data_IF_461375621525
#
_entry.id   IF_461375621525
#
_cell.length_a   1.000
_cell.length_b   1.000
_cell.length_c   1.000
_cell.angle_alpha   90.00
_cell.angle_beta   90.00
_cell.angle_gamma   90.00
#
_symmetry.space_group_name_H-M   'P 1'
#
loop_
_entity.id
_entity.type
_entity.pdbx_description
1 polymer ?
#
# COMPACT_ATOMS: atom_id res chain seq x y z
N UNK A 1 27.66 36.09 -52.19
CA UNK A 1 27.12 35.58 -50.64
C UNK A 1 26.50 36.21 -49.89
N UNK A 2 24.97 35.47 -50.06
CA UNK A 2 23.42 36.44 -49.39
C UNK A 2 23.00 35.51 -49.16
N UNK A 3 22.52 34.07 -48.35
CA UNK A 3 21.89 33.26 -48.85
C UNK A 3 20.16 33.25 -48.75
N UNK A 4 19.80 32.31 -49.55
CA UNK A 4 18.25 32.53 -49.70
C UNK A 4 17.31 32.44 -48.56
N UNK A 5 16.10 33.07 -48.28
CA UNK A 5 15.19 32.49 -47.42
C UNK A 5 14.35 31.85 -47.64
N UNK A 6 14.33 30.73 -46.59
CA UNK A 6 12.95 29.46 -46.96
C UNK A 6 12.13 30.18 -45.85
N UNK A 7 10.90 29.70 -46.25
CA UNK A 7 9.61 29.59 -45.26
C UNK A 7 9.37 29.55 -44.71
N UNK A 8 8.77 29.37 -43.40
CA UNK A 8 8.95 28.98 -41.77
C UNK A 8 7.51 27.94 -42.22
N UNK A 9 7.15 26.93 -42.63
CA UNK A 9 6.28 25.88 -43.06
C UNK A 9 6.17 24.82 -41.24
N UNK A 10 4.73 24.59 -40.41
CA UNK A 10 4.89 24.56 -39.30
C UNK A 10 5.44 25.23 -38.05
N UNK A 11 4.26 26.12 -37.74
CA UNK A 11 3.98 26.21 -36.07
C UNK A 11 2.59 25.87 -35.97
N UNK A 12 2.23 24.37 -35.41
CA UNK A 12 0.89 24.20 -35.26
C UNK A 12 0.30 25.57 -33.95
N UNK A 13 -1.01 25.61 -34.31
CA UNK A 13 -1.64 26.29 -33.69
C UNK A 13 -2.05 26.35 -32.39
N UNK A 14 -1.13 26.43 -31.35
CA UNK A 14 -1.62 26.81 -29.83
C UNK A 14 -3.09 27.25 -29.73
N UNK A 15 -4.20 26.13 -28.84
CA UNK A 15 -5.50 26.55 -28.81
C UNK A 15 -4.91 27.99 -28.03
N UNK A 16 -6.07 29.23 -27.44
CA UNK A 16 -5.72 30.25 -26.40
C UNK A 16 -6.45 29.40 -25.55
N UNK A 17 -5.78 28.96 -24.65
CA UNK A 17 -5.90 28.93 -23.50
C UNK A 17 -6.29 30.20 -22.75
N UNK A 18 -7.93 30.70 -22.40
CA UNK A 18 -7.50 31.90 -21.53
C UNK A 18 -7.48 30.75 -20.21
N UNK A 19 -6.22 31.10 -19.50
CA UNK A 19 -5.86 31.46 -18.18
C UNK A 19 -6.80 31.78 -16.98
N UNK A 20 -7.81 30.98 -16.82
CA UNK A 20 -8.55 32.25 -15.62
C UNK A 20 -8.04 33.27 -14.54
N UNK A 21 -8.20 34.22 -14.41
CA UNK A 21 -7.07 35.25 -13.69
C UNK A 21 -7.23 34.23 -12.45
N UNK A 22 -5.99 34.66 -11.50
CA UNK A 22 -5.70 34.59 -10.23
C UNK A 22 -6.20 35.12 -8.85
N UNK A 23 -7.60 35.20 -9.23
CA UNK A 23 -8.20 35.71 -8.10
C UNK A 23 -9.36 35.07 -7.39
N UNK A 24 -8.86 33.89 -6.28
CA UNK A 24 -9.93 33.48 -5.99
C UNK A 24 -9.57 32.85 -4.68
N UNK A 25 -8.87 34.28 -3.59
CA UNK A 25 -8.27 34.12 -2.63
C UNK A 25 -9.52 33.57 -1.11
N UNK A 26 -8.89 31.89 -0.58
CA UNK A 26 -9.06 31.57 0.79
C UNK A 26 -10.63 30.83 0.94
N UNK A 27 -11.43 31.39 -0.17
CA UNK A 27 -12.86 30.43 0.09
C UNK A 27 -12.67 29.46 -0.70
N UNK A 28 -12.54 29.46 -1.58
CA UNK A 28 -12.18 27.97 -2.75
C UNK A 28 -10.92 26.90 -1.22
N UNK A 29 -10.36 27.36 -0.74
CA UNK A 29 -9.88 26.45 0.06
C UNK A 29 -11.02 26.11 1.49
N UNK A 30 -11.84 26.66 1.97
CA UNK A 30 -12.70 26.54 2.96
C UNK A 30 -13.90 24.82 2.61
N UNK A 31 -14.49 24.91 1.45
CA UNK A 31 -15.27 23.83 1.01
C UNK A 31 -14.56 22.82 0.44
N UNK A 32 -13.04 23.07 0.09
CA UNK A 32 -12.49 22.02 0.16
C UNK A 32 -11.70 21.05 1.41
N UNK A 33 -11.56 21.89 2.75
CA UNK A 33 -11.35 21.52 3.69
C UNK A 33 -12.59 20.87 4.28
N UNK A 34 -13.60 21.12 4.40
CA UNK A 34 -15.12 20.93 4.84
C UNK A 34 -15.30 19.91 4.33
N UNK A 35 -15.30 19.49 2.79
CA UNK A 35 -15.64 18.43 2.03
C UNK A 35 -14.56 17.32 2.32
N UNK A 36 -13.50 17.18 2.52
CA UNK A 36 -12.56 16.45 2.78
C UNK A 36 -12.76 15.85 4.27
N UNK A 37 -12.77 16.48 5.27
CA UNK A 37 -13.13 16.04 6.66
C UNK A 37 -14.18 15.69 7.05
N UNK A 38 -15.83 15.85 5.99
CA UNK A 38 -16.73 15.46 6.12
C UNK A 38 -17.90 16.12 6.93
N UNK A 39 -17.64 17.56 7.31
CA UNK A 39 -18.67 18.25 7.69
C UNK A 39 -19.71 18.63 6.61
N UNK A 40 -20.89 17.97 6.10
CA UNK A 40 -21.76 18.19 5.42
C UNK A 40 -22.45 19.45 5.71
N UNK A 41 -23.18 19.88 7.18
CA UNK A 41 -23.63 21.18 7.51
C UNK A 41 -22.44 22.20 6.68
N UNK A 42 -21.12 22.21 7.31
CA UNK A 42 -20.49 23.26 6.76
C UNK A 42 -20.36 23.22 5.53
N UNK A 43 -20.18 22.20 4.56
CA UNK A 43 -20.30 22.15 3.00
C UNK A 43 -21.61 23.09 2.78
N UNK A 44 -22.86 22.33 3.49
CA UNK A 44 -23.93 22.69 2.79
C UNK A 44 -24.19 24.56 2.88
N UNK A 45 -23.69 24.92 3.95
CA UNK A 45 -24.11 26.43 4.63
C UNK A 45 -22.85 26.84 3.57
N UNK A 46 -21.75 26.34 2.68
CA UNK A 46 -20.80 27.17 2.10
C UNK A 46 -20.82 26.91 0.44
N UNK A 47 -21.97 26.16 0.15
CA UNK A 47 -22.21 26.12 -1.12
C UNK A 47 -23.80 26.80 -1.23
N UNK A 48 -24.57 26.94 -0.50
CA UNK A 48 -25.95 27.46 -0.03
C UNK A 48 -25.94 29.38 -0.27
N UNK A 49 -24.17 30.05 0.36
CA UNK A 49 -24.19 30.68 0.33
C UNK A 49 -23.48 31.40 -0.57
N UNK A 50 -22.56 30.61 -1.55
CA UNK A 50 -21.33 31.18 -2.21
C UNK A 50 -21.91 30.70 -3.97
N UNK A 51 -22.32 31.78 -5.06
CA UNK A 51 -22.05 31.11 -6.26
C UNK A 51 -20.94 30.35 -6.93
N UNK A 52 -19.57 30.76 -6.35
CA UNK A 52 -18.66 30.45 -6.87
C UNK A 52 -17.90 29.28 -6.37
N UNK A 53 -18.34 28.67 -5.51
CA UNK A 53 -17.62 27.47 -4.79
C UNK A 53 -17.56 26.20 -6.19
N UNK A 54 -16.41 26.14 -6.05
CA UNK A 54 -15.96 24.94 -6.90
C UNK A 54 -16.23 23.36 -6.28
N UNK A 55 -17.65 23.41 -6.78
CA UNK A 55 -18.43 21.95 -6.14
C UNK A 55 -17.48 20.69 -6.79
N UNK A 56 -16.73 20.76 -7.80
CA UNK A 56 -15.89 19.69 -8.49
C UNK A 56 -14.64 19.54 -7.52
N UNK A 57 -13.76 20.35 -6.97
CA UNK A 57 -12.99 20.33 -5.76
C UNK A 57 -13.51 19.47 -4.76
N UNK A 58 -14.43 19.83 -4.57
CA UNK A 58 -15.65 19.50 -3.10
C UNK A 58 -15.65 18.28 -3.71
N UNK A 59 -15.76 17.62 -4.66
CA UNK A 59 -16.82 16.53 -4.70
C UNK A 59 -15.44 15.39 -4.96
N UNK A 60 -14.49 15.91 -5.85
CA UNK A 60 -12.94 15.11 -5.86
C UNK A 60 -12.58 15.20 -4.62
N UNK A 61 -12.46 15.69 -3.24
CA UNK A 61 -11.93 15.67 -2.01
C UNK A 61 -12.76 14.86 -1.15
N UNK A 62 -13.71 14.77 -1.55
CA UNK A 62 -15.08 13.67 -0.14
C UNK A 62 -14.68 12.57 -1.05
N UNK A 63 -15.51 12.39 -2.22
CA UNK A 63 -14.89 11.59 -2.75
C UNK A 63 -14.01 10.30 -2.41
N UNK A 64 -12.50 10.93 -2.69
CA UNK A 64 -11.46 10.48 -2.53
C UNK A 64 -11.39 9.86 -0.95
N UNK A 65 -11.68 10.90 -0.17
CA UNK A 65 -11.84 10.91 1.60
C UNK A 65 -12.98 9.94 2.14
N UNK A 66 -13.74 9.13 1.35
CA UNK A 66 -14.84 7.81 1.30
C UNK A 66 -16.10 9.01 2.12
N UNK A 67 -16.58 10.77 2.51
CA UNK A 67 -17.28 11.04 2.25
C UNK A 67 -18.83 10.92 1.79
N UNK A 68 -19.05 10.11 2.19
CA UNK A 68 -20.08 9.68 1.60
C UNK A 68 -21.99 10.49 1.39
N UNK A 69 -21.69 11.08 2.54
CA UNK A 69 -22.78 12.04 3.11
C UNK A 69 -22.65 13.16 2.58
N UNK A 70 -21.50 13.77 2.04
CA UNK A 70 -20.74 15.01 1.29
C UNK A 70 -21.13 15.05 -0.59
N UNK A 71 -20.11 13.47 -0.65
CA UNK A 71 -20.57 13.36 -2.26
C UNK A 71 -22.04 12.80 -2.80
N UNK A 72 -22.69 12.23 -1.72
CA UNK A 72 -24.65 12.19 -1.91
C UNK A 72 -25.05 13.54 -2.24
N UNK A 73 -24.88 13.95 -1.10
CA UNK A 73 -25.17 16.19 -1.07
C UNK A 73 -25.16 16.61 -2.05
N UNK A 74 -23.57 16.37 -3.01
CA UNK A 74 -22.85 17.32 -3.97
C UNK A 74 -23.61 17.04 -5.25
N UNK A 75 -23.39 15.49 -5.81
CA UNK A 75 -23.93 14.89 -6.56
C UNK A 75 -25.27 14.70 -7.02
N UNK A 76 -26.32 14.54 -5.88
CA UNK A 76 -27.86 14.94 -6.06
C UNK A 76 -28.36 15.77 -6.15
N UNK A 77 -28.19 16.39 -4.68
CA UNK A 77 -28.92 17.89 -4.56
C UNK A 77 -28.02 19.12 -5.11
N UNK A 78 -26.92 19.07 -5.68
CA UNK A 78 -26.17 20.40 -6.18
C UNK A 78 -25.84 20.34 -7.42
N UNK A 79 -25.79 18.77 -7.78
CA UNK A 79 -25.63 18.63 -9.41
C UNK A 79 -23.97 18.59 -9.66
N UNK A 80 -23.23 18.14 -8.83
CA UNK A 80 -21.80 18.37 -9.31
C UNK A 80 -21.54 17.71 -10.11
N UNK A 81 -20.65 18.26 -11.09
CA UNK A 81 -20.30 17.03 -12.53
C UNK A 81 -19.59 16.23 -12.16
N UNK A 82 -19.62 14.93 -11.81
CA UNK A 82 -18.75 14.24 -11.44
C UNK A 82 -18.13 13.25 -12.35
N UNK A 83 -17.88 13.70 -13.85
CA UNK A 83 -16.51 13.58 -14.50
C UNK A 83 -15.67 14.58 -14.62
N UNK A 84 -16.05 15.54 -14.22
CA UNK A 84 -14.84 16.52 -14.03
C UNK A 84 -13.71 16.40 -13.63
N UNK A 85 -12.82 17.05 -14.55
CA UNK A 85 -11.12 16.31 -14.63
C UNK A 85 -10.66 17.90 -13.99
N UNK A 86 -9.76 18.30 -12.91
CA UNK A 86 -8.74 19.23 -12.13
C UNK A 86 -7.61 18.81 -13.83
N UNK A 87 -6.65 19.88 -13.20
CA UNK A 87 -5.46 20.33 -13.95
C UNK A 87 -4.48 19.02 -14.50
N UNK A 88 -5.06 18.04 -13.88
CA UNK A 88 -3.84 16.90 -13.59
C UNK A 88 -4.28 15.58 -14.04
N UNK A 89 -6.25 15.71 -14.99
CA UNK A 89 -6.91 15.14 -15.33
C UNK A 89 -7.45 13.85 -14.23
N UNK A 90 -7.70 14.24 -13.20
CA UNK A 90 -8.36 13.39 -12.38
C UNK A 90 -9.62 13.59 -12.23
N UNK A 91 -10.53 12.66 -12.20
CA UNK A 91 -11.60 12.85 -11.63
C UNK A 91 -12.19 12.09 -10.21
N UNK A 92 -13.46 12.80 -10.25
CA UNK A 92 -13.83 11.99 -8.45
C UNK A 92 -13.49 11.08 -8.39
N UNK A 93 -14.23 9.33 -9.21
CA UNK A 93 -13.76 8.08 -9.40
C UNK A 93 -12.23 7.91 -9.38
N UNK A 94 -11.41 8.79 -10.05
CA UNK A 94 -10.26 8.32 -10.14
C UNK A 94 -9.85 8.75 -8.66
N UNK A 95 -9.87 9.32 -7.78
CA UNK A 95 -9.54 9.89 -6.86
C UNK A 95 -10.04 9.28 -5.65
N UNK A 96 -11.46 8.78 -5.83
CA UNK A 96 -12.56 7.49 -4.53
C UNK A 96 -11.48 5.93 -4.90
N UNK A 97 -10.65 5.90 -6.17
CA UNK A 97 -10.35 4.62 -6.48
C UNK A 97 -8.59 4.49 -6.13
N UNK A 98 -8.02 5.93 -6.49
CA UNK A 98 -6.21 6.17 -5.90
C UNK A 98 -6.46 6.03 -4.16
N UNK A 99 -7.65 6.35 -3.67
CA UNK A 99 -7.86 6.92 -2.20
C UNK A 99 -8.62 5.50 -1.68
N UNK A 100 -9.54 4.71 -2.35
CA UNK A 100 -10.24 3.56 -2.29
C UNK A 100 -9.83 2.73 -1.00
N UNK A 101 -8.36 2.89 -0.80
CA UNK A 101 -7.54 2.02 0.21
C UNK A 101 -7.47 2.87 1.59
N UNK A 102 -7.94 4.10 1.62
CA UNK A 102 -8.26 4.66 2.54
C UNK A 102 -9.26 4.35 3.67
N UNK A 103 -8.58 3.13 4.75
CA UNK A 103 -9.68 2.33 5.72
C UNK A 103 -9.67 3.74 7.07
N UNK A 104 -11.02 3.96 7.62
CA UNK A 104 -10.74 5.47 8.81
C UNK A 104 -10.50 4.62 10.08
N UNK A 105 -9.59 5.33 10.64
CA UNK A 105 -9.33 5.06 12.45
C UNK A 105 -10.58 4.25 13.11
N UNK A 106 -11.53 5.08 12.76
CA UNK A 106 -12.82 4.69 13.63
C UNK A 106 -13.62 3.19 13.14
N UNK A 107 -13.28 2.36 11.80
CA UNK A 107 -13.49 0.89 11.54
C UNK A 107 -12.37 -0.29 11.93
N UNK A 108 -11.54 0.74 13.11
CA UNK A 108 -10.41 -1.03 13.70
C UNK A 108 -10.76 -0.87 15.01
N UNK A 109 -10.88 -1.56 15.34
CA UNK A 109 -10.93 -2.34 16.30
C UNK A 109 -9.82 -2.83 17.04
N UNK A 110 -9.22 -2.53 17.91
CA UNK A 110 -8.45 -3.25 18.85
C UNK A 110 -8.94 -4.50 19.12
N UNK A 111 -7.62 -5.33 19.05
CA UNK A 111 -7.91 -6.17 19.74
C UNK A 111 -7.22 -7.04 21.07
N UNK A 112 -5.67 -7.23 20.20
CA UNK A 112 -4.29 -7.30 21.03
C UNK A 112 -3.40 -6.20 21.08
N UNK A 113 -3.33 -5.27 21.51
CA UNK A 113 -1.67 -4.58 21.41
C UNK A 113 -1.33 -4.65 22.40
N UNK A 114 -0.90 -6.43 22.36
CA UNK A 114 0.76 -6.53 23.70
C UNK A 114 1.70 -5.97 23.23
N UNK A 115 2.18 -4.95 24.09
CA UNK A 115 3.64 -3.88 23.96
C UNK A 115 4.19 -5.33 24.39
N UNK A 116 4.30 -6.71 23.91
CA UNK A 116 5.84 -7.16 24.30
C UNK A 116 5.62 -8.85 23.05
N UNK A 117 6.04 -8.86 22.44
CA UNK A 117 7.35 -9.55 22.14
C UNK A 117 7.91 -10.15 20.66
N UNK A 118 8.84 -9.63 20.97
CA UNK A 118 10.08 -9.68 19.81
C UNK A 118 9.92 -10.42 18.52
N UNK A 119 9.06 -11.27 18.26
CA UNK A 119 8.43 -12.35 17.46
C UNK A 119 7.42 -12.06 16.74
N UNK A 120 6.51 -11.13 17.32
CA UNK A 120 5.49 -11.18 16.17
C UNK A 120 5.95 -10.27 14.82
N UNK A 121 5.57 -10.66 14.10
CA UNK A 121 6.34 -9.91 12.34
C UNK A 121 6.00 -8.22 12.27
N UNK A 122 5.62 -7.40 13.71
CA UNK A 122 5.41 -6.15 12.93
C UNK A 122 3.21 -6.22 12.55
N UNK A 123 2.80 -7.41 12.74
CA UNK A 123 1.46 -7.38 12.70
C UNK A 123 0.45 -7.25 13.83
N UNK A 124 0.18 -6.74 13.79
CA UNK A 124 -1.20 -6.74 15.19
C UNK A 124 -2.89 -6.80 15.04
N UNK A 125 -3.27 -7.96 15.76
CA UNK A 125 -4.45 -8.40 15.44
C UNK A 125 -5.51 -7.29 16.07
N UNK A 126 -6.63 -6.99 15.14
CA UNK A 126 -7.67 -6.25 14.86
C UNK A 126 -8.74 -6.95 14.22
N UNK A 127 -10.10 -5.71 14.28
CA UNK A 127 -11.20 -5.68 13.94
C UNK A 127 -11.54 -5.13 12.99
N UNK A 128 -11.60 -5.76 11.40
CA UNK A 128 -12.19 -4.70 10.51
C UNK A 128 -13.36 -4.85 10.30
N UNK A 129 -14.45 -4.18 10.14
CA UNK A 129 -16.04 -4.62 9.85
C UNK A 129 -16.42 -5.95 10.41
N UNK A 130 -16.11 -6.26 11.88
CA UNK A 130 -16.40 -7.31 12.50
C UNK A 130 -15.38 -8.82 12.41
N UNK A 131 -14.61 -8.25 11.22
CA UNK A 131 -13.83 -9.46 10.79
C UNK A 131 -12.57 -9.71 11.03
N UNK A 132 -11.58 -10.83 11.31
CA UNK A 132 -10.60 -10.68 11.96
C UNK A 132 -8.99 -10.47 10.62
N UNK A 133 -8.32 -9.10 11.06
CA UNK A 133 -7.44 -8.06 10.30
C UNK A 133 -6.08 -8.30 10.60
N UNK A 134 -4.94 -8.05 10.18
CA UNK A 134 -4.18 -7.72 10.60
C UNK A 134 -3.52 -5.71 10.37
N UNK A 135 -3.07 -5.13 11.67
CA UNK A 135 -2.74 -3.93 11.53
C UNK A 135 -1.07 -4.06 11.48
N UNK A 136 -0.42 -3.35 10.58
CA UNK A 136 1.25 -2.81 10.22
C UNK A 136 1.41 -1.79 10.32
N UNK A 137 2.32 -0.98 11.17
CA UNK A 137 2.88 0.28 11.90
C UNK A 137 3.48 0.62 10.58
N UNK A 138 3.47 1.77 9.73
CA UNK A 138 4.80 2.16 9.17
C UNK A 138 5.03 3.67 8.55
N UNK A 139 5.93 4.13 8.86
CA UNK A 139 6.58 5.82 8.87
C UNK A 139 6.17 5.83 7.45
N UNK A 140 5.60 7.00 6.77
CA UNK A 140 5.17 7.55 6.30
C UNK A 140 6.26 8.08 4.91
N UNK A 141 7.21 7.95 5.42
CA UNK A 141 8.63 8.33 4.62
C UNK A 141 9.08 6.60 3.74
N UNK A 142 8.56 5.76 3.84
CA UNK A 142 8.48 4.83 3.21
C UNK A 142 7.56 4.42 1.92
N UNK A 143 7.79 5.24 0.70
CA UNK A 143 7.38 5.18 -0.54
C UNK A 143 6.38 3.08 -0.74
N UNK A 144 5.62 2.83 0.26
CA UNK A 144 5.01 1.44 0.04
C UNK A 144 4.57 1.94 -1.38
N UNK A 145 4.86 1.38 -1.96
CA UNK A 145 4.30 1.58 -3.58
C UNK A 145 2.82 1.29 -3.29
N UNK A 146 1.92 2.01 -4.13
CA UNK A 146 0.58 1.83 -3.99
C UNK A 146 0.41 0.51 -4.81
N UNK A 147 1.18 0.00 -5.79
CA UNK A 147 1.21 -1.11 -6.61
C UNK A 147 0.60 -2.29 -5.70
N UNK A 148 1.23 -2.49 -4.52
CA UNK A 148 1.25 -3.87 -3.32
C UNK A 148 -0.33 -3.95 -2.93
N UNK A 149 -0.90 -2.44 -2.59
CA UNK A 149 -1.99 -2.57 -1.94
C UNK A 149 -3.37 -3.22 -3.42
N UNK A 150 -2.71 -3.52 -4.61
CA UNK A 150 -4.02 -3.56 -5.39
C UNK A 150 -3.93 -5.39 -5.86
N UNK A 151 -2.41 -5.94 -5.01
CA UNK A 151 -2.20 -7.29 -5.16
C UNK A 151 -2.93 -8.06 -4.37
N UNK A 152 -3.77 -9.27 -5.30
CA UNK A 152 -4.36 -10.30 -5.22
C UNK A 152 -4.19 -11.49 -5.41
N UNK A 153 -3.73 -12.52 -4.79
CA UNK A 153 -3.34 -14.18 -4.96
C UNK A 153 -3.35 -14.68 -3.73
N UNK A 154 -3.93 -16.31 -4.05
CA UNK A 154 -4.03 -16.98 -2.67
C UNK A 154 -2.58 -16.94 -1.81
N UNK A 155 -1.81 -16.74 -2.46
CA UNK A 155 -0.26 -17.19 -1.68
C UNK A 155 0.09 -16.07 -1.13
N UNK A 156 -0.40 -14.40 -1.63
CA UNK A 156 0.60 -13.70 -1.11
C UNK A 156 -0.80 -12.85 -0.04
N UNK A 157 -0.34 -12.37 0.84
CA UNK A 157 -1.19 -11.50 1.56
C UNK A 157 -1.80 -10.11 1.36
N UNK A 158 -3.41 -10.45 1.38
CA UNK A 158 -3.81 -9.53 1.06
C UNK A 158 -3.86 -8.16 1.40
N UNK A 159 -3.64 -6.75 0.92
CA UNK A 159 -3.69 -5.57 1.67
C UNK A 159 -5.22 -5.00 1.50
N UNK A 160 -5.77 -4.66 2.32
CA UNK A 160 -7.38 -4.07 2.35
C UNK A 160 -7.07 -2.76 2.12
N UNK A 161 -5.81 -2.15 2.56
CA UNK A 161 -5.78 -0.46 2.68
C UNK A 161 -4.37 0.03 3.57
N UNK A 162 -5.45 1.09 3.64
CA UNK A 162 -4.53 2.25 4.50
C UNK A 162 -5.07 3.01 5.88
N UNK A 163 -5.17 2.86 7.32
CA UNK A 163 -5.60 3.41 7.30
C UNK A 163 -4.67 4.83 8.08
N UNK A 164 -4.87 6.31 7.90
CA UNK A 164 -3.94 6.98 8.53
C UNK A 164 -4.39 7.40 9.90
N UNK A 165 -3.71 7.35 11.49
CA UNK A 165 -4.16 7.43 12.11
C UNK A 165 -3.43 8.93 12.84
N UNK A 166 -2.63 9.51 11.83
CA UNK A 166 -1.78 10.82 12.65
C UNK A 166 -0.87 10.66 11.18
N UNK A 167 -0.60 12.22 10.58
CA UNK A 167 0.11 12.89 9.48
C UNK A 167 1.11 11.99 9.24
N UNK A 168 2.30 11.57 10.42
CA UNK A 168 3.18 10.36 10.06
C UNK A 168 2.50 9.07 10.62
N UNK A 169 2.07 9.06 11.18
CA UNK A 169 1.61 7.46 11.41
C UNK A 169 0.66 6.42 10.33
N UNK A 170 1.22 5.51 9.91
CA UNK A 170 -0.46 4.97 8.70
C UNK A 170 0.17 3.98 9.79
N UNK A 171 -1.16 2.79 9.04
CA UNK A 171 -1.64 1.57 9.68
C UNK A 171 -1.67 0.73 8.30
N UNK A 172 -0.76 -0.48 7.88
CA UNK A 172 -1.37 -1.00 6.70
C UNK A 172 -2.63 -2.08 7.29
N UNK A 173 -3.53 -1.91 6.75
CA UNK A 173 -4.19 -3.17 7.12
C UNK A 173 -4.50 -4.16 6.02
N UNK A 174 -4.03 -5.51 6.55
CA UNK A 174 -4.14 -6.45 5.32
C UNK A 174 -5.28 -7.43 6.11
N UNK A 175 -5.30 -8.81 5.40
CA UNK A 175 -5.80 -10.23 5.95
C UNK A 175 -5.15 -10.44 6.98
N UNK A 176 -5.56 -11.03 7.84
CA UNK A 176 -5.52 -11.83 8.97
C UNK A 176 -4.80 -13.14 8.88
N UNK A 177 -3.54 -13.07 8.15
CA UNK A 177 -3.17 -14.74 7.31
C UNK A 177 -2.24 -15.22 8.06
N UNK A 178 -2.31 -15.07 9.80
CA UNK A 178 -1.04 -16.23 10.65
C UNK A 178 -2.16 -16.10 11.62
N UNK A 179 -2.29 -18.36 12.07
CA UNK A 179 -2.30 -18.69 12.64
C UNK A 179 -0.71 -18.76 13.67
N UNK A 180 0.11 -19.15 12.20
CA UNK A 180 1.52 -19.29 12.67
C UNK A 180 2.26 -19.14 11.95
N UNK A 181 3.82 -18.57 11.86
CA UNK A 181 4.94 -18.18 11.20
C UNK A 181 5.31 -19.88 10.61
N UNK A 182 6.23 -20.12 9.27
CA UNK A 182 6.24 -21.21 8.29
C UNK A 182 7.60 -21.56 10.08
N UNK A 183 8.52 -20.39 10.34
CA UNK A 183 9.20 -20.82 11.42
C UNK A 183 8.69 -21.46 12.99
N UNK A 184 7.47 -21.56 12.94
CA UNK A 184 6.90 -22.07 14.31
C UNK A 184 7.19 -23.10 14.20
N UNK A 185 7.01 -23.98 12.88
CA UNK A 185 6.42 -25.22 13.07
C UNK A 185 6.94 -26.64 11.73
N UNK A 186 8.16 -25.57 10.95
CA UNK A 186 8.52 -26.17 10.12
C UNK A 186 9.06 -27.52 10.68
N UNK A 187 9.64 -27.59 11.81
CA UNK A 187 10.44 -29.12 12.34
C UNK A 187 9.16 -30.20 13.15
N UNK A 188 7.55 -29.51 13.36
CA UNK A 188 6.82 -30.08 13.69
C UNK A 188 5.61 -30.90 12.53
N UNK A 189 5.45 -30.57 11.15
CA UNK A 189 4.43 -30.48 10.01
C UNK A 189 5.28 -31.37 9.42
N UNK A 190 4.41 -32.45 8.88
CA UNK A 190 4.76 -33.99 7.70
C UNK A 190 5.46 -33.03 6.83
N UNK A 191 6.67 -34.07 6.04
CA UNK A 191 7.47 -33.50 5.21
C UNK A 191 6.56 -32.92 3.60
N UNK A 192 5.33 -33.77 3.49
CA UNK A 192 4.85 -33.64 2.39
C UNK A 192 3.74 -32.61 2.76
N UNK A 193 3.50 -31.81 3.88
CA UNK A 193 2.86 -30.55 4.00
C UNK A 193 3.85 -29.23 3.85
N UNK A 194 5.26 -29.36 4.71
CA UNK A 194 6.46 -28.64 4.75
C UNK A 194 6.32 -28.27 2.87
N UNK A 195 6.36 -29.44 2.28
CA UNK A 195 6.62 -28.96 0.80
C UNK A 195 5.97 -28.36 -0.55
N UNK A 196 4.77 -28.59 0.48
CA UNK A 196 3.29 -27.71 0.21
C UNK A 196 3.41 -26.07 0.27
N UNK A 197 3.82 -26.09 1.65
CA UNK A 197 3.40 -24.53 2.20
C UNK A 197 5.13 -23.91 1.08
N UNK A 198 6.07 -24.69 1.11
CA UNK A 198 7.16 -23.96 0.25
C UNK A 198 7.20 -24.09 -1.47
N UNK A 199 6.26 -24.63 -1.60
CA UNK A 199 5.54 -24.40 -3.47
C UNK A 199 4.62 -22.94 -3.15
N UNK A 200 3.47 -23.42 -2.42
CA UNK A 200 2.96 -21.94 -2.31
C UNK A 200 3.78 -20.75 -2.17
N UNK A 201 5.05 -20.93 -1.22
CA UNK A 201 5.54 -19.61 -0.90
C UNK A 201 6.58 -19.47 -2.72
N UNK A 202 6.70 -20.20 -3.83
CA UNK A 202 7.02 -19.93 -4.99
C UNK A 202 5.99 -19.36 -5.82
N UNK A 203 5.20 -20.35 -5.84
CA UNK A 203 3.65 -19.64 -6.14
C UNK A 203 3.59 -18.19 -5.96
N UNK A 204 3.29 -17.61 -4.69
CA UNK A 204 3.55 -16.31 -4.48
C UNK A 204 4.60 -15.63 -4.96
N UNK A 205 5.93 -16.03 -5.08
CA UNK A 205 6.96 -15.35 -5.44
C UNK A 205 6.93 -14.65 -6.93
N UNK A 206 6.34 -15.76 -7.45
CA UNK A 206 6.26 -15.89 -9.34
C UNK A 206 5.27 -14.81 -9.84
N UNK A 207 4.26 -14.86 -9.04
CA UNK A 207 2.82 -13.67 -8.69
C UNK A 207 3.44 -12.44 -8.69
N UNK A 208 4.49 -12.30 -7.97
CA UNK A 208 4.99 -10.82 -7.26
C UNK A 208 6.07 -10.15 -8.58
N UNK A 209 6.65 -11.10 -8.62
CA UNK A 209 7.84 -10.67 -9.78
C UNK A 209 7.02 -10.73 -11.49
N UNK A 210 5.96 -11.87 -11.62
CA UNK A 210 4.88 -11.34 -12.96
C UNK A 210 4.22 -9.71 -12.89
N UNK A 211 4.24 -9.35 -11.40
CA UNK A 211 3.48 -7.91 -11.56
C UNK A 211 4.18 -6.76 -10.99
N UNK A 212 5.78 -7.01 -11.26
CA UNK A 212 6.83 -6.20 -11.14
C UNK A 212 6.98 -5.99 -9.84
N UNK A 213 6.67 -6.65 -9.12
CA UNK A 213 7.46 -6.66 -7.52
C UNK A 213 8.68 -7.48 -6.65
N UNK A 214 9.76 -6.98 -6.59
CA UNK A 214 10.59 -7.92 -5.92
C UNK A 214 10.31 -7.33 -4.21
N UNK A 215 10.17 -8.95 -3.76
CA UNK A 215 10.29 -9.21 -2.21
C UNK A 215 11.17 -8.67 -1.63
N UNK A 216 12.14 -8.88 -1.78
CA UNK A 216 13.19 -7.64 -1.08
C UNK A 216 13.83 -8.43 0.24
N UNK A 217 12.91 -9.03 1.07
CA UNK A 217 13.20 -9.68 2.60
C UNK A 217 12.23 -10.75 2.86
N UNK A 218 12.67 -11.80 1.63
CA UNK A 218 12.05 -13.13 2.08
C UNK A 218 13.09 -14.26 2.97
N UNK A 219 12.05 -14.69 3.73
CA UNK A 219 12.75 -15.56 4.98
C UNK A 219 11.35 -16.11 5.37
N UNK A 220 11.42 -17.58 5.97
CA UNK A 220 10.43 -18.42 6.34
C UNK A 220 9.52 -17.57 7.56
N UNK A 221 9.84 -16.84 8.27
CA UNK A 221 9.54 -15.54 9.17
C UNK A 221 8.41 -15.26 8.90
N UNK A 222 8.63 -14.51 7.28
CA UNK A 222 7.85 -13.49 6.18
C UNK A 222 6.58 -14.33 5.34
N UNK A 223 6.87 -15.85 5.72
CA UNK A 223 5.94 -16.69 5.13
C UNK A 223 4.93 -17.32 6.16
N UNK A 224 3.46 -16.72 6.14
CA UNK A 224 2.50 -16.78 6.91
C UNK A 224 1.80 -18.43 6.16
N UNK A 225 1.04 -19.05 7.39
CA UNK A 225 0.14 -19.96 7.13
C UNK A 225 -1.18 -19.41 7.72
N UNK A 226 -2.26 -19.34 6.62
CA UNK A 226 -3.47 -19.42 6.53
C UNK A 226 -4.05 -20.07 7.57
N UNK A 227 -5.61 -20.06 7.93
CA UNK A 227 -6.42 -20.88 8.44
C UNK A 227 -7.26 -22.04 7.74
N UNK A 228 -6.70 -21.61 6.40
CA UNK A 228 -7.17 -22.82 5.51
C UNK A 228 -6.06 -23.48 4.81
N UNK A 229 -4.43 -23.23 6.33
CA UNK A 229 -3.72 -24.12 5.92
C UNK A 229 -2.75 -24.00 4.76
N UNK A 230 -3.10 -22.76 4.03
CA UNK A 230 -2.42 -22.22 2.60
C UNK A 230 -1.18 -21.06 3.13
N UNK A 231 -0.06 -21.14 2.55
CA UNK A 231 0.99 -20.45 2.86
C UNK A 231 0.64 -19.19 1.87
N UNK A 232 0.82 -18.07 2.39
CA UNK A 232 1.34 -17.18 2.28
C UNK A 232 2.57 -15.93 2.39
N UNK A 233 3.13 -15.43 1.62
CA UNK A 233 4.51 -14.62 1.18
C UNK A 233 3.32 -13.26 2.27
N UNK A 234 4.36 -12.92 3.13
CA UNK A 234 4.10 -10.94 3.71
C UNK A 234 5.22 -10.67 3.87
N UNK A 235 5.27 -8.94 4.41
CA UNK A 235 6.30 -8.42 4.09
C UNK A 235 6.98 -7.58 2.74
N UNK A 236 5.96 -8.44 1.91
CA UNK A 236 7.06 -7.45 0.02
C UNK A 236 6.89 -6.37 0.28
N UNK A 237 7.35 -5.65 -0.99
CA UNK A 237 7.34 -4.56 -1.78
C UNK A 237 8.08 -3.47 -0.39
N UNK A 238 8.64 -3.77 0.38
CA UNK A 238 9.57 -2.83 1.37
C UNK A 238 10.94 -2.82 0.87
N UNK A 239 11.29 -1.69 0.89
CA UNK A 239 12.85 -1.53 1.16
C UNK A 239 12.90 -1.51 3.01
N UNK A 240 14.24 -2.22 3.13
CA UNK A 240 14.39 -2.81 4.57
C UNK A 240 14.97 -1.79 5.68
N UNK A 241 14.37 -0.84 5.60
CA UNK A 241 14.09 0.20 6.76
C UNK A 241 13.99 0.30 7.99
N UNK A 242 13.12 -1.22 8.21
CA UNK A 242 12.96 -1.77 9.57
C UNK A 242 14.29 -2.31 10.17
N UNK A 243 14.59 -1.95 10.93
CA UNK A 243 16.01 -2.27 12.29
C UNK A 243 15.49 -3.68 12.58
N UNK A 244 16.37 -4.09 12.15
CA UNK A 244 16.87 -5.43 12.96
C UNK A 244 17.36 -5.22 14.22
N UNK A 245 16.96 -6.03 14.95
CA UNK A 245 17.53 -5.78 16.38
C UNK A 245 19.07 -6.61 16.46
N UNK A 246 19.37 -6.81 15.32
CA UNK A 246 20.68 -7.55 15.01
C UNK A 246 21.23 -7.20 13.26
N UNK A 247 22.36 -6.96 12.79
CA UNK A 247 21.99 -7.19 11.40
C UNK A 247 22.85 -8.89 11.11
N UNK A 248 23.14 -9.37 12.24
CA UNK A 248 23.31 -10.75 11.40
C UNK A 248 22.17 -11.71 11.36
N UNK A 249 20.94 -11.36 11.91
CA UNK A 249 19.75 -12.44 11.86
C UNK A 249 19.46 -11.83 10.19
N UNK A 250 19.50 -10.74 9.65
CA UNK A 250 19.27 -10.69 8.16
C UNK A 250 20.08 -10.93 7.26
N UNK A 251 21.05 -11.49 7.54
CA UNK A 251 22.50 -11.43 6.36
C UNK A 251 22.15 -13.08 5.62
N UNK A 252 21.76 -13.93 6.92
CA UNK A 252 22.01 -15.06 5.93
C UNK A 252 20.81 -15.88 5.02
N UNK A 253 19.34 -14.69 4.85
CA UNK A 253 18.80 -15.27 3.65
C UNK A 253 19.32 -14.08 2.36
N UNK A 254 19.81 -13.38 2.74
CA UNK A 254 20.99 -12.02 1.95
C UNK A 254 21.40 -12.97 0.85
N UNK A 255 21.38 -12.80 -0.39
CA UNK A 255 22.06 -12.92 -1.58
C UNK A 255 23.55 -12.29 -1.87
N UNK A 256 24.57 -12.49 -2.28
CA UNK A 256 25.81 -12.29 -1.84
C UNK A 256 25.90 -10.76 -3.06
N UNK A 257 25.32 -10.43 -3.38
CA UNK A 257 24.81 -9.04 -4.59
C UNK A 257 24.60 -7.66 -3.01
N UNK A 258 23.29 -8.43 -2.65
CA UNK A 258 22.38 -7.60 -1.18
C UNK A 258 23.72 -7.34 0.37
N UNK A 259 24.34 -8.53 0.08
CA UNK A 259 25.40 -7.99 1.20
C UNK A 259 26.43 -7.14 0.72
N UNK A 260 26.23 -6.96 -0.59
CA UNK A 260 27.62 -5.63 -1.40
C UNK A 260 27.17 -4.70 -1.22
N UNK A 261 25.60 -4.27 -0.71
CA UNK A 261 25.05 -3.08 -0.80
C UNK A 261 24.13 -2.68 -2.20
N UNK A 262 23.93 -3.53 -3.31
CA UNK A 262 22.85 -3.92 -4.17
C UNK A 262 21.46 -3.48 -3.90
N UNK A 263 21.17 -3.05 -4.70
CA UNK A 263 19.17 -3.03 -4.17
C UNK A 263 19.04 -4.54 -4.43
N UNK A 264 17.48 -4.76 -3.53
CA UNK A 264 17.07 -5.70 -4.33
C UNK A 264 16.99 -6.44 -5.89
N UNK A 265 16.66 -7.20 -6.25
CA UNK A 265 15.61 -7.94 -7.79
C UNK A 265 15.27 -9.10 -7.07
N UNK A 266 15.23 -9.41 -8.81
CA UNK A 266 14.05 -10.75 -8.45
C UNK A 266 15.01 -11.87 -8.26
N UNK A 267 16.68 -11.60 -8.96
CA UNK A 267 17.62 -13.05 -8.76
C UNK A 267 17.67 -13.14 -7.20
N UNK A 268 17.75 -11.63 -6.84
CA UNK A 268 18.34 -12.31 -5.09
C UNK A 268 17.24 -12.42 -4.39
N UNK A 269 15.60 -12.18 -4.76
CA UNK A 269 14.61 -12.79 -4.30
C UNK A 269 14.45 -14.54 -4.25
N UNK A 270 14.78 -14.85 -5.62
CA UNK A 270 15.02 -16.21 -5.37
C UNK A 270 16.01 -17.18 -5.07
N UNK A 271 17.18 -16.29 -4.69
CA UNK A 271 18.72 -16.86 -3.50
C UNK A 271 18.15 -17.08 -1.82
N UNK A 272 16.74 -16.02 -2.26
CA UNK A 272 16.32 -15.75 -0.29
C UNK A 272 15.05 -17.59 -0.25
N UNK A 273 14.69 -17.30 -1.16
CA UNK A 273 13.91 -18.74 -1.47
C UNK A 273 14.31 -20.16 -1.13
N UNK A 274 15.60 -20.15 -2.28
CA UNK A 274 16.49 -21.41 -1.66
C UNK A 274 17.32 -21.57 -0.56
N UNK A 275 17.46 -20.56 0.43
CA UNK A 275 17.56 -20.35 1.42
C UNK A 275 16.57 -20.41 2.40
N UNK A 276 14.96 -20.04 2.26
CA UNK A 276 14.13 -20.70 3.21
C UNK A 276 13.56 -22.08 2.81
N UNK A 277 13.91 -22.76 1.71
CA UNK A 277 13.79 -24.22 1.20
C UNK A 277 15.23 -24.90 2.68
N UNK A 278 16.51 -24.23 2.26
CA UNK A 278 17.22 -25.02 3.16
C UNK A 278 16.63 -25.15 4.90
N UNK A 279 16.59 -23.81 5.39
CA UNK A 279 16.00 -23.74 6.58
C UNK A 279 14.92 -24.43 7.02
N UNK A 280 13.71 -24.63 6.37
CA UNK A 280 12.56 -25.85 6.65
C UNK A 280 12.96 -26.55 6.21
N UNK A 281 13.83 -27.25 5.35
CA UNK A 281 14.36 -28.78 5.17
C UNK A 281 15.09 -29.40 5.88
N UNK A 282 16.25 -28.51 6.45
CA UNK A 282 16.99 -28.75 7.67
C UNK A 282 16.31 -28.55 9.15
N UNK A 283 15.62 -28.19 9.44
CA UNK A 283 15.07 -27.38 10.81
C UNK A 283 15.95 -26.53 11.88
N UNK A 284 16.67 -26.12 10.91
CA UNK A 284 17.76 -24.83 11.54
C UNK A 284 18.14 -23.65 10.49
N UNK A 285 18.40 -22.37 11.38
CA UNK A 285 18.77 -21.31 10.46
C UNK A 285 19.90 -21.70 9.22
N UNK A 286 19.75 -20.82 8.57
CA UNK A 286 20.58 -21.04 7.02
C UNK A 286 22.22 -20.76 7.62
N UNK A 287 22.98 -21.60 7.10
CA UNK A 287 24.68 -21.55 8.10
C UNK A 287 25.15 -22.44 9.12
N UNK A 288 23.82 -22.44 9.74
CA UNK A 288 23.82 -23.40 11.17
C UNK A 288 24.48 -22.20 12.75
N UNK A 289 24.58 -22.15 13.28
CA UNK A 289 25.14 -21.48 14.63
C UNK A 289 26.50 -20.86 14.79
N UNK A 290 27.19 -21.50 13.45
CA UNK A 290 28.85 -20.81 13.46
C UNK A 290 28.82 -19.92 12.32
N UNK A 291 27.86 -19.16 11.92
CA UNK A 291 28.06 -17.74 11.33
C UNK A 291 28.62 -16.70 12.13
N UNK A 292 29.58 -16.55 11.68
CA UNK A 292 30.42 -14.80 12.24
C UNK A 292 31.37 -14.31 10.90
#
# INVERSE_FOLDING_TARGET
MAPAVYPDLNQPSVPSFKIPPRSASMEGNEVYEAARVGDLERVKILVAQNTGVDKETALRSAAGEGRLDVVKYLVEQERADVDARDYVGESALIRAADRGTCIPPSEIEPVDFTQNDSNDAGYNRVKWLKADASVKIFSSDSYGSAVTDLLRHPNVVNTYGVCGVLPELKLRVCEYASQRFLTDHYTTVERATLWKHLHNAAVGLLYLHEKGVVHGDLRCNNILIGADGIAKLAKFGQTCLVTASSPDDLERWQSPEILKGHPPSYESDIYSLGMCILEAVNGRAPWGDEWA
#
